data_IF_825006473990
#
_entry.id   IF_825006473990
#
_cell.length_a   1.000
_cell.length_b   1.000
_cell.length_c   1.000
_cell.angle_alpha   90.00
_cell.angle_beta   90.00
_cell.angle_gamma   90.00
#
_symmetry.space_group_name_H-M   'P 1'
#
loop_
_entity.id
_entity.type
_entity.pdbx_description
1 polymer ?
#
# COMPACT_ATOMS: atom_id res chain seq x y z
N UNK A 1 -18.29 -28.09 40.85
CA UNK A 1 -16.80 -27.48 40.61
C UNK A 1 -16.36 -28.47 39.06
N UNK A 2 -16.42 -29.38 39.23
CA UNK A 2 -16.27 -30.27 37.92
C UNK A 2 -16.99 -29.85 36.77
N UNK A 3 -18.22 -29.72 36.86
CA UNK A 3 -18.88 -29.44 35.54
C UNK A 3 -18.14 -28.10 34.70
N UNK A 4 -18.00 -27.25 35.29
CA UNK A 4 -17.32 -25.96 35.00
C UNK A 4 -15.80 -25.69 34.54
N UNK A 5 -15.17 -26.45 35.05
CA UNK A 5 -14.28 -27.31 34.38
C UNK A 5 -14.08 -27.66 32.87
N UNK A 6 -15.08 -28.87 32.82
CA UNK A 6 -14.93 -29.44 31.39
C UNK A 6 -15.54 -28.64 30.07
N UNK A 7 -16.70 -27.92 30.38
CA UNK A 7 -17.68 -26.97 29.75
C UNK A 7 -16.13 -25.58 29.56
N UNK A 8 -15.42 -25.53 30.16
CA UNK A 8 -14.40 -24.14 29.69
C UNK A 8 -13.01 -24.79 28.77
N UNK A 9 -12.95 -25.82 29.40
CA UNK A 9 -11.97 -26.77 28.66
C UNK A 9 -12.50 -26.80 27.12
N UNK A 10 -13.50 -27.46 27.08
CA UNK A 10 -14.17 -27.23 25.09
C UNK A 10 -14.70 -25.89 24.94
N UNK A 11 -14.99 -25.29 25.50
CA UNK A 11 -15.06 -23.84 24.74
C UNK A 11 -13.96 -23.43 24.37
N UNK A 12 -12.80 -23.24 24.86
CA UNK A 12 -11.09 -22.83 24.46
C UNK A 12 -10.77 -23.60 23.39
N UNK A 13 -11.22 -25.29 23.50
CA UNK A 13 -10.56 -25.48 22.24
C UNK A 13 -11.17 -25.89 20.99
N UNK A 14 -12.51 -25.16 21.14
CA UNK A 14 -13.63 -25.00 19.84
C UNK A 14 -12.83 -23.63 19.50
N UNK A 15 -12.53 -22.00 20.58
CA UNK A 15 -11.66 -21.13 20.07
C UNK A 15 -10.86 -21.00 19.63
N UNK A 16 -9.78 -22.27 19.99
CA UNK A 16 -8.59 -22.59 19.34
C UNK A 16 -8.56 -23.46 18.38
N UNK A 17 -9.47 -23.96 17.81
CA UNK A 17 -9.63 -24.51 16.18
C UNK A 17 -9.89 -24.28 15.63
N UNK A 18 -10.92 -22.95 15.72
CA UNK A 18 -11.43 -21.81 14.48
C UNK A 18 -10.83 -20.88 14.42
N UNK A 19 -9.61 -20.07 16.03
CA UNK A 19 -8.61 -19.33 15.02
C UNK A 19 -7.75 -19.75 14.76
N UNK A 20 -7.11 -21.16 14.84
CA UNK A 20 -6.19 -21.59 14.14
C UNK A 20 -6.32 -21.46 13.01
N UNK A 21 -7.66 -22.29 12.44
CA UNK A 21 -8.18 -22.28 11.03
C UNK A 21 -8.36 -20.95 10.09
N UNK A 22 -8.52 -20.03 10.80
CA UNK A 22 -8.77 -18.87 10.53
C UNK A 22 -7.12 -18.49 10.24
N UNK A 23 -6.13 -18.58 11.23
CA UNK A 23 -5.02 -17.86 10.60
C UNK A 23 -4.09 -18.79 9.79
N UNK A 24 -4.59 -19.48 9.13
CA UNK A 24 -3.97 -20.70 7.99
C UNK A 24 -3.36 -19.33 6.94
N UNK A 25 -2.13 -19.43 6.23
CA UNK A 25 -1.42 -18.72 5.26
C UNK A 25 -2.43 -19.34 3.77
N UNK A 26 -3.46 -19.79 3.85
CA UNK A 26 -3.82 -20.53 2.89
C UNK A 26 -5.48 -20.15 1.67
N UNK A 27 -5.66 -18.94 2.32
CA UNK A 27 -7.25 -18.28 1.64
C UNK A 27 -6.83 -17.41 0.80
N UNK A 28 -5.92 -16.94 0.72
CA UNK A 28 -5.67 -15.76 -0.46
C UNK A 28 -4.58 -16.21 -1.94
N UNK A 29 -4.72 -17.76 -1.54
CA UNK A 29 -3.90 -18.64 -2.89
C UNK A 29 -4.72 -20.06 -3.01
N UNK A 30 -5.95 -20.42 -2.20
CA UNK A 30 -6.74 -21.32 -2.08
C UNK A 30 -7.42 -21.45 -3.35
N UNK A 31 -8.10 -22.65 -3.55
CA UNK A 31 -9.81 -23.11 -4.05
C UNK A 31 -10.51 -21.64 -3.33
N UNK A 32 -10.89 -21.55 -2.02
CA UNK A 32 -11.93 -20.57 -1.53
C UNK A 32 -11.08 -19.19 -1.20
N UNK A 33 -10.57 -18.65 -2.36
CA UNK A 33 -10.51 -17.21 -2.11
C UNK A 33 -11.30 -15.99 -1.59
N UNK A 34 -12.46 -16.72 -1.63
CA UNK A 34 -13.77 -15.71 -0.51
C UNK A 34 -13.18 -15.85 1.25
N UNK A 35 -11.86 -16.42 1.58
CA UNK A 35 -11.87 -16.51 2.70
C UNK A 35 -10.88 -15.33 3.10
N UNK A 36 -9.75 -14.99 1.53
CA UNK A 36 -8.39 -13.89 1.56
C UNK A 36 -8.29 -12.81 2.63
N UNK A 37 -9.91 -12.61 2.79
CA UNK A 37 -9.82 -11.41 4.03
C UNK A 37 -9.65 -11.84 5.33
N UNK A 38 -9.34 -12.95 5.72
CA UNK A 38 -9.13 -13.41 7.09
C UNK A 38 -7.32 -12.98 7.54
N UNK A 39 -6.76 -13.22 5.66
CA UNK A 39 -5.39 -12.84 5.62
C UNK A 39 -5.06 -11.65 6.12
N UNK A 40 -6.28 -10.41 6.40
CA UNK A 40 -5.95 -9.32 6.76
C UNK A 40 -5.92 -8.95 8.07
N UNK A 41 -6.60 -10.01 8.99
CA UNK A 41 -6.88 -10.02 10.28
C UNK A 41 -5.86 -10.37 11.12
N UNK A 42 -4.82 -10.57 10.91
CA UNK A 42 -3.46 -11.30 11.66
C UNK A 42 -3.10 -10.97 12.40
N UNK A 43 -2.96 -9.23 12.65
CA UNK A 43 -2.92 -8.69 14.07
C UNK A 43 -3.97 -8.70 14.57
N UNK A 44 -5.08 -8.74 14.40
CA UNK A 44 -5.98 -9.04 15.42
C UNK A 44 -6.00 -10.54 15.98
N UNK A 45 -5.65 -11.36 15.50
CA UNK A 45 -5.71 -12.91 15.87
C UNK A 45 -3.98 -13.01 16.47
N UNK A 46 -3.24 -12.20 16.18
CA UNK A 46 -2.00 -12.63 17.19
C UNK A 46 -2.47 -11.96 18.11
N UNK A 47 -3.23 -10.72 18.35
CA UNK A 47 -3.94 -9.96 19.66
C UNK A 47 -4.64 -10.65 20.51
N UNK A 48 -5.32 -11.23 20.01
CA UNK A 48 -6.39 -12.24 20.80
C UNK A 48 -5.51 -13.28 21.71
N UNK A 49 -4.79 -14.26 20.13
CA UNK A 49 -3.88 -15.36 20.86
C UNK A 49 -3.51 -15.30 22.00
N UNK A 50 -2.48 -13.95 21.72
CA UNK A 50 -1.72 -13.68 22.61
C UNK A 50 -2.36 -13.02 23.97
N UNK A 51 -3.78 -12.54 24.46
CA UNK A 51 -4.69 -12.39 25.39
C UNK A 51 -5.19 -13.69 25.98
N UNK A 52 -5.42 -14.79 24.86
CA UNK A 52 -5.48 -15.71 25.52
C UNK A 52 -4.65 -16.81 26.31
N UNK A 53 -3.77 -16.44 25.43
CA UNK A 53 -2.10 -17.20 26.40
C UNK A 53 -2.02 -16.58 27.99
N UNK A 54 -2.25 -15.30 27.94
CA UNK A 54 -2.27 -14.84 29.12
C UNK A 54 -3.12 -14.63 30.27
N UNK A 55 -4.37 -15.36 29.53
CA UNK A 55 -5.28 -16.05 30.62
C UNK A 55 -5.25 -17.47 30.91
N UNK A 56 -5.14 -18.36 29.81
CA UNK A 56 -4.35 -19.53 30.32
C UNK A 56 -3.90 -20.38 30.87
N UNK A 57 -2.45 -19.34 30.86
CA UNK A 57 -1.55 -20.03 31.96
C UNK A 57 -1.41 -19.34 33.64
N UNK A 58 -2.25 -18.80 33.96
CA UNK A 58 -2.89 -18.46 35.26
C UNK A 58 -3.21 -19.75 35.47
N UNK A 59 -4.59 -19.97 34.92
CA UNK A 59 -5.65 -20.92 35.31
C UNK A 59 -4.99 -22.54 34.55
N UNK A 60 -3.49 -22.50 34.83
CA UNK A 60 -3.04 -23.60 34.44
C UNK A 60 -3.59 -24.72 34.01
N UNK A 61 -3.97 -24.29 32.78
CA UNK A 61 -4.68 -24.31 31.20
C UNK A 61 -3.83 -24.88 29.85
N UNK A 62 -2.16 -25.76 30.47
CA UNK A 62 -1.23 -25.43 29.94
C UNK A 62 -1.59 -25.88 28.50
N UNK A 63 -2.21 -26.99 28.04
CA UNK A 63 -2.69 -27.29 26.86
C UNK A 63 -3.33 -26.33 25.32
N UNK A 64 -4.53 -25.06 26.34
CA UNK A 64 -5.39 -23.96 25.87
C UNK A 64 -3.90 -23.40 25.46
N UNK A 65 -3.10 -23.18 26.49
CA UNK A 65 -1.87 -22.26 26.45
C UNK A 65 -1.22 -22.30 25.64
N UNK A 66 -0.45 -23.55 25.28
CA UNK A 66 0.20 -24.08 23.83
C UNK A 66 -0.49 -23.83 22.76
N UNK A 67 -1.87 -24.35 22.48
CA UNK A 67 -2.10 -23.97 21.49
C UNK A 67 -2.27 -22.74 21.15
N UNK A 68 -2.79 -21.42 21.62
CA UNK A 68 -2.67 -20.03 21.62
C UNK A 68 -1.67 -19.50 21.49
N UNK A 69 -0.38 -20.05 22.34
CA UNK A 69 1.39 -19.83 22.09
C UNK A 69 1.58 -19.92 20.59
N UNK A 70 0.85 -21.17 19.79
CA UNK A 70 1.78 -21.85 18.84
C UNK A 70 0.23 -20.98 17.63
N UNK A 71 -0.48 -20.16 17.82
CA UNK A 71 -1.06 -19.62 17.05
C UNK A 71 -0.92 -18.01 16.87
N UNK A 72 -0.83 -17.82 18.11
CA UNK A 72 -0.02 -16.34 18.23
C UNK A 72 1.68 -16.06 17.60
N UNK A 73 2.07 -17.31 17.73
CA UNK A 73 3.53 -17.44 16.93
C UNK A 73 3.71 -18.05 15.61
N UNK A 74 2.71 -18.44 14.95
CA UNK A 74 2.49 -18.55 13.39
C UNK A 74 1.67 -17.14 12.96
N UNK A 75 1.14 -16.50 14.05
CA UNK A 75 0.62 -15.00 13.32
C UNK A 75 1.86 -14.11 12.77
N UNK A 76 2.25 -14.05 14.72
CA UNK A 76 3.81 -13.23 14.86
C UNK A 76 4.76 -13.56 13.12
N UNK A 77 4.72 -14.78 13.09
CA UNK A 77 5.65 -15.08 12.06
C UNK A 77 5.72 -14.44 10.29
N UNK A 78 4.54 -13.99 10.01
CA UNK A 78 4.09 -13.52 9.09
C UNK A 78 4.29 -12.46 9.28
N UNK A 79 3.80 -11.31 10.48
CA UNK A 79 3.65 -9.88 11.19
C UNK A 79 5.38 -9.79 10.98
N UNK A 80 6.54 -10.11 11.61
CA UNK A 80 7.80 -9.57 11.95
C UNK A 80 8.12 -9.48 10.79
N UNK A 81 8.58 -10.19 9.35
CA UNK A 81 9.65 -9.20 8.52
C UNK A 81 8.67 -8.05 7.98
N UNK A 82 7.61 -7.57 8.71
CA UNK A 82 6.79 -6.40 7.80
C UNK A 82 7.69 -5.53 8.68
N UNK A 83 7.84 -5.64 10.21
CA UNK A 83 8.15 -4.48 11.26
C UNK A 83 9.88 -4.77 11.34
N UNK A 84 10.31 -5.55 10.68
CA UNK A 84 11.67 -5.90 11.52
C UNK A 84 12.45 -5.50 10.48
N UNK A 85 11.40 -5.32 9.08
CA UNK A 85 12.75 -5.29 7.47
C UNK A 85 13.59 -4.08 8.27
N UNK A 86 14.78 -3.99 8.58
CA UNK A 86 14.86 -2.26 8.83
C UNK A 86 15.16 -1.26 7.22
N UNK A 87 14.30 0.02 7.73
CA UNK A 87 14.53 1.14 7.02
C UNK A 87 15.92 0.98 6.07
N UNK A 88 15.41 0.90 4.50
CA UNK A 88 16.63 0.88 3.95
C UNK A 88 17.57 2.20 3.80
N UNK A 89 19.09 2.10 4.58
CA UNK A 89 19.56 3.25 5.59
C UNK A 89 19.53 4.54 4.69
N UNK A 90 19.99 5.97 5.71
CA UNK A 90 19.67 7.33 4.85
C UNK A 90 20.02 7.12 3.28
N UNK A 91 19.47 7.60 2.40
CA UNK A 91 19.53 7.51 0.97
C UNK A 91 21.23 8.45 1.01
N UNK A 92 21.96 8.00 -0.19
CA UNK A 92 23.16 8.48 -0.34
C UNK A 92 23.08 10.10 -0.57
N UNK A 93 24.17 10.95 -0.28
CA UNK A 93 23.75 12.42 -0.20
C UNK A 93 24.10 12.91 -1.60
N UNK A 94 24.42 11.91 -2.96
CA UNK A 94 24.14 12.17 -4.04
C UNK A 94 22.86 11.68 -5.21
N UNK A 95 21.69 11.21 -3.99
CA UNK A 95 20.18 10.99 -4.25
C UNK A 95 19.66 12.19 -4.46
N UNK A 96 18.49 12.43 -5.90
CA UNK A 96 17.18 13.13 -5.56
C UNK A 96 16.43 12.55 -4.68
N UNK A 97 16.23 13.89 -3.63
CA UNK A 97 15.15 14.09 -2.92
C UNK A 97 14.16 14.38 -3.40
N UNK A 98 13.05 14.27 -2.54
CA UNK A 98 11.33 15.12 -2.09
C UNK A 98 10.73 14.37 -1.12
N UNK A 99 9.96 14.88 -0.57
CA UNK A 99 9.20 14.60 0.24
C UNK A 99 7.54 14.39 -0.20
N UNK A 100 7.27 12.88 -0.16
CA UNK A 100 5.74 12.35 -0.60
C UNK A 100 5.05 12.19 0.37
N UNK A 101 3.58 12.95 0.18
CA UNK A 101 2.44 12.73 1.27
C UNK A 101 1.50 11.90 0.28
N UNK A 102 0.85 10.96 1.18
CA UNK A 102 -0.43 10.08 0.86
C UNK A 102 -1.52 10.06 1.72
N UNK A 103 -2.79 9.96 1.10
CA UNK A 103 -3.77 10.05 2.11
C UNK A 103 -4.73 9.31 1.26
N UNK A 104 -5.59 8.37 1.64
CA UNK A 104 -6.69 8.53 1.44
C UNK A 104 -7.35 9.12 2.13
N UNK A 105 -8.48 10.07 1.44
CA UNK A 105 -8.87 11.62 2.56
C UNK A 105 -10.47 11.24 2.64
N UNK A 106 -10.38 9.74 2.28
CA UNK A 106 -12.16 9.30 2.64
C UNK A 106 -13.01 10.17 2.26
N UNK A 107 -14.27 9.68 0.98
CA UNK A 107 -15.31 10.95 0.35
C UNK A 107 -15.49 11.27 1.19
N UNK A 108 -16.40 11.24 2.41
CA UNK A 108 -17.37 11.16 3.41
C UNK A 108 -16.43 11.82 4.46
N UNK A 109 -15.15 12.21 4.58
CA UNK A 109 -14.89 12.93 5.44
C UNK A 109 -15.41 13.87 6.05
N UNK A 110 -16.10 14.37 7.53
CA UNK A 110 -16.93 14.93 7.81
C UNK A 110 -16.11 16.39 7.79
N UNK A 111 -14.86 16.50 8.13
CA UNK A 111 -13.55 17.43 8.46
C UNK A 111 -12.78 17.92 7.32
N UNK A 112 -13.42 17.89 5.93
CA UNK A 112 -12.51 18.78 4.89
C UNK A 112 -11.05 19.71 5.35
N UNK A 113 -11.52 20.63 6.08
CA UNK A 113 -10.58 20.87 6.32
C UNK A 113 -9.16 20.99 7.10
N UNK A 114 -9.56 20.03 7.85
CA UNK A 114 -8.42 19.21 8.54
C UNK A 114 -7.75 18.55 6.99
N UNK A 115 -7.88 18.36 5.81
CA UNK A 115 -7.09 17.92 4.58
C UNK A 115 -6.43 18.99 4.39
N UNK A 116 -6.67 20.35 3.73
CA UNK A 116 -5.88 21.13 3.79
C UNK A 116 -5.23 21.71 5.08
N UNK A 117 -5.30 21.50 6.24
CA UNK A 117 -4.82 22.23 7.34
C UNK A 117 -3.57 20.61 7.39
N UNK A 118 -3.74 19.69 7.21
CA UNK A 118 -2.46 18.55 7.13
C UNK A 118 -2.13 19.16 6.27
N UNK A 119 -2.27 19.06 5.09
CA UNK A 119 -1.44 19.61 3.42
C UNK A 119 -0.54 20.90 3.66
N UNK A 120 -0.83 21.90 4.50
CA UNK A 120 -0.49 23.24 4.57
C UNK A 120 0.52 23.31 5.86
N UNK A 121 0.26 22.20 6.72
CA UNK A 121 1.41 21.98 7.78
C UNK A 121 2.63 21.28 7.50
N UNK A 122 2.27 20.31 6.74
CA UNK A 122 3.33 19.12 6.28
C UNK A 122 4.81 19.63 4.88
N UNK A 123 3.72 20.51 4.13
CA UNK A 123 4.35 21.27 3.11
C UNK A 123 4.96 20.37 1.93
N UNK A 124 4.80 19.14 1.76
CA UNK A 124 4.95 18.08 0.86
C UNK A 124 5.41 18.72 -0.64
N UNK A 125 6.48 18.24 -1.01
CA UNK A 125 6.85 18.36 -2.55
C UNK A 125 5.90 18.13 -3.27
N UNK A 126 5.54 16.89 -3.69
CA UNK A 126 4.38 16.27 -4.35
C UNK A 126 3.37 15.42 -2.92
N UNK A 127 1.91 15.68 -3.29
CA UNK A 127 0.84 15.25 -2.51
C UNK A 127 -0.09 14.23 -3.40
N UNK A 128 -0.58 12.92 -2.78
CA UNK A 128 -1.32 12.05 -3.85
C UNK A 128 -2.23 11.84 -2.77
N UNK A 129 -3.45 12.18 -2.94
CA UNK A 129 -4.65 12.32 -2.57
C UNK A 129 -5.52 11.26 -3.14
N UNK A 130 -6.63 10.04 -2.91
CA UNK A 130 -7.17 9.10 -3.30
C UNK A 130 -8.59 9.21 -2.55
N UNK A 131 -9.59 8.83 -3.61
CA UNK A 131 -10.90 9.35 -3.07
C UNK A 131 -11.30 10.91 -3.12
N UNK A 132 -11.02 11.52 -4.36
CA UNK A 132 -11.00 12.61 -4.56
C UNK A 132 -12.02 12.72 -6.13
N UNK A 133 -13.15 12.55 -5.35
CA UNK A 133 -14.35 11.82 -6.42
C UNK A 133 -14.75 13.62 -7.03
N UNK A 134 -14.14 14.73 -6.69
CA UNK A 134 -14.44 15.87 -7.09
C UNK A 134 -13.30 16.55 -7.93
N UNK A 135 -12.44 15.58 -7.80
CA UNK A 135 -11.23 15.91 -8.83
C UNK A 135 -11.09 16.89 -8.43
N UNK A 136 -10.36 18.13 -9.21
CA UNK A 136 -10.12 19.52 -8.45
C UNK A 136 -11.04 20.31 -8.31
N UNK A 137 -12.22 19.86 -7.73
CA UNK A 137 -13.60 21.22 -7.19
C UNK A 137 -13.58 20.60 -5.93
N UNK A 138 -12.63 19.96 -5.66
CA UNK A 138 -12.61 19.32 -3.94
C UNK A 138 -12.86 20.60 -3.20
N UNK A 139 -13.47 20.79 -2.02
CA UNK A 139 -13.66 22.07 -1.05
C UNK A 139 -12.98 22.21 -0.57
N UNK A 140 -11.45 21.57 0.09
CA UNK A 140 -10.43 21.90 0.13
C UNK A 140 -9.40 22.56 -0.15
N UNK A 141 -9.24 21.96 -1.43
CA UNK A 141 -8.18 22.63 -2.24
C UNK A 141 -8.02 23.96 -2.41
N UNK A 142 -9.60 24.56 -2.47
CA UNK A 142 -9.54 26.22 -2.04
C UNK A 142 -8.20 26.58 -0.64
N UNK A 143 -8.42 26.14 0.05
CA UNK A 143 -7.53 26.39 1.53
C UNK A 143 -6.34 25.77 1.47
N UNK A 144 -5.69 25.45 0.42
CA UNK A 144 -4.45 24.54 0.20
C UNK A 144 -3.50 26.27 0.37
N UNK A 145 -2.50 26.38 0.45
CA UNK A 145 -1.43 27.87 0.44
C UNK A 145 -0.90 27.42 -1.32
N UNK A 146 -0.74 28.78 -1.75
CA UNK A 146 -0.01 28.31 -3.01
C UNK A 146 1.14 27.54 -3.32
N UNK A 147 1.39 27.04 -2.87
CA UNK A 147 2.74 26.28 -3.13
C UNK A 147 2.60 24.96 -4.15
N UNK A 148 1.83 24.57 -4.63
CA UNK A 148 1.96 23.58 -5.89
C UNK A 148 0.95 24.37 -6.92
N UNK A 149 1.94 24.74 -8.20
CA UNK A 149 1.39 25.19 -9.59
C UNK A 149 1.02 24.01 -10.00
N UNK A 150 1.34 22.49 -9.98
CA UNK A 150 0.80 21.73 -10.81
C UNK A 150 0.08 20.72 -10.53
N UNK A 151 -1.28 20.34 -10.77
CA UNK A 151 -1.95 18.97 -10.29
C UNK A 151 -2.52 18.38 -11.69
N UNK A 152 -2.35 17.09 -10.65
CA UNK A 152 -3.42 15.93 -11.69
C UNK A 152 -4.14 15.63 -11.91
N UNK A 153 -5.90 15.06 -12.39
CA UNK A 153 -6.57 14.66 -11.89
C UNK A 153 -6.52 13.67 -12.92
N UNK A 154 -7.74 12.62 -12.75
CA UNK A 154 -8.53 11.37 -13.74
C UNK A 154 -9.03 12.04 -14.89
N UNK A 155 -9.43 13.18 -14.74
CA UNK A 155 -10.80 14.31 -15.43
C UNK A 155 -11.72 12.58 -15.86
N UNK A 156 -12.10 12.91 -17.27
CA UNK A 156 -13.08 11.89 -17.49
C UNK A 156 -12.56 10.67 -17.33
N UNK A 157 -11.39 9.76 -17.20
CA UNK A 157 -11.65 8.67 -16.52
C UNK A 157 -12.50 8.51 -14.96
N UNK A 158 -12.41 9.62 -14.34
CA UNK A 158 -12.80 9.72 -12.91
C UNK A 158 -12.35 8.55 -12.01
N UNK A 159 -11.17 8.38 -11.95
CA UNK A 159 -10.49 7.34 -10.84
C UNK A 159 -10.01 7.36 -9.48
N UNK A 160 -10.83 9.45 -9.32
CA UNK A 160 -10.72 9.74 -8.02
C UNK A 160 -9.66 9.60 -7.50
N UNK A 161 -8.53 9.74 -8.02
CA UNK A 161 -7.05 10.64 -7.54
C UNK A 161 -6.56 11.94 -8.00
N UNK A 162 -5.87 12.19 -7.13
CA UNK A 162 -5.32 13.67 -7.63
C UNK A 162 -3.49 13.61 -6.71
N UNK A 163 -3.21 14.10 -7.85
CA UNK A 163 -1.65 14.68 -7.58
C UNK A 163 -1.60 15.86 -7.48
N UNK A 164 -0.75 16.71 -6.31
CA UNK A 164 -0.33 17.81 -6.30
C UNK A 164 0.99 18.06 -6.36
N UNK A 165 1.80 19.02 -7.37
CA UNK A 165 3.00 18.55 -7.25
C UNK A 165 3.36 19.87 -7.26
N UNK A 166 4.71 20.26 -6.65
CA UNK A 166 5.53 22.04 -7.23
C UNK A 166 6.59 21.62 -8.32
N UNK A 167 6.55 20.81 -9.11
CA UNK A 167 6.98 20.33 -10.56
C UNK A 167 6.32 20.07 -11.42
N UNK A 168 6.34 20.08 -12.97
CA UNK A 168 5.48 19.93 -14.45
C UNK A 168 5.31 18.71 -14.15
N UNK A 169 4.15 18.05 -14.83
CA UNK A 169 3.72 16.68 -14.43
C UNK A 169 2.85 16.14 -15.76
N UNK A 170 3.38 15.08 -16.18
CA UNK A 170 2.66 15.03 -17.71
C UNK A 170 2.24 13.48 -17.26
N UNK A 171 1.05 13.63 -18.19
CA UNK A 171 0.19 12.57 -17.44
C UNK A 171 0.38 11.02 -18.56
N UNK A 172 1.11 9.95 -18.69
CA UNK A 172 0.86 8.93 -19.03
C UNK A 172 0.17 8.07 -18.94
N UNK A 173 -0.82 8.10 -18.41
CA UNK A 173 -1.81 7.36 -18.14
C UNK A 173 -2.72 7.30 -17.27
N UNK A 174 -4.26 6.84 -17.41
CA UNK A 174 -5.44 7.06 -16.06
C UNK A 174 -6.40 5.65 -16.59
N UNK A 175 -6.87 4.92 -15.64
CA UNK A 175 -7.86 4.40 -15.44
C UNK A 175 -8.30 3.98 -14.17
N UNK A 176 -9.91 4.14 -14.34
CA UNK A 176 -10.98 3.77 -13.10
C UNK A 176 -11.64 2.88 -13.08
N UNK A 177 -11.42 1.53 -12.03
CA UNK A 177 -11.96 0.29 -11.40
C UNK A 177 -13.93 0.92 -11.29
N UNK A 178 -13.78 2.55 -10.66
CA UNK A 178 -15.12 2.85 -10.13
C UNK A 178 -16.10 3.04 -11.73
N UNK A 179 -15.59 3.60 -12.73
CA UNK A 179 -16.16 3.38 -14.17
C UNK A 179 -16.23 2.80 -14.97
N UNK A 180 -15.05 1.45 -14.83
CA UNK A 180 -14.94 0.48 -15.68
C UNK A 180 -15.01 -0.69 -15.15
N UNK A 181 -15.50 -1.58 -15.61
CA UNK A 181 -15.95 -3.08 -14.61
C UNK A 181 -15.33 -4.09 -15.36
N UNK A 182 -14.42 -3.53 -15.32
CA UNK A 182 -12.62 -4.09 -16.15
C UNK A 182 -11.42 -4.17 -15.30
N UNK A 183 -11.25 -5.75 -14.49
CA UNK A 183 -10.46 -5.82 -13.20
C UNK A 183 -9.24 -5.23 -13.40
N UNK A 184 -8.94 -3.54 -13.17
CA UNK A 184 -8.05 -2.93 -13.49
C UNK A 184 -8.45 -1.50 -12.24
N UNK A 185 -7.34 -1.35 -11.49
CA UNK A 185 -7.76 -0.82 -10.69
C UNK A 185 -7.65 1.09 -10.73
N UNK A 186 -8.21 1.69 -10.08
CA UNK A 186 -8.23 3.39 -10.19
C UNK A 186 -6.88 3.56 -9.64
N UNK A 187 -6.16 4.40 -11.10
CA UNK A 187 -4.67 4.28 -11.63
C UNK A 187 -4.79 5.75 -11.95
N UNK A 188 -3.45 7.28 -11.81
CA UNK A 188 -3.40 7.70 -12.53
C UNK A 188 -1.84 7.63 -12.25
N UNK A 189 -1.22 7.77 -13.61
CA UNK A 189 0.52 7.62 -13.84
C UNK A 189 1.05 9.12 -14.58
N UNK A 190 1.63 9.98 -13.70
CA UNK A 190 2.51 11.26 -14.51
C UNK A 190 3.75 10.90 -14.60
N UNK A 191 4.73 11.36 -15.42
CA UNK A 191 6.05 11.35 -15.35
C UNK A 191 6.55 13.03 -14.46
N UNK A 192 7.06 13.01 -13.48
CA UNK A 192 7.48 14.36 -12.70
C UNK A 192 8.95 15.24 -13.16
N UNK A 193 8.52 16.47 -13.78
CA UNK A 193 9.86 16.80 -14.17
C UNK A 193 10.66 17.62 -13.37
N UNK A 194 11.22 16.95 -12.48
CA UNK A 194 11.95 17.44 -11.34
C UNK A 194 13.72 17.98 -11.77
N UNK A 195 13.81 19.02 -11.14
CA UNK A 195 15.25 19.51 -11.86
C UNK A 195 16.10 18.67 -11.37
N UNK A 196 16.34 18.08 -10.64
CA UNK A 196 17.74 16.38 -10.64
C UNK A 196 17.76 15.52 -11.67
N UNK A 197 16.12 14.98 -12.32
CA UNK A 197 15.85 14.17 -13.00
C UNK A 197 14.41 13.66 -13.20
N UNK A 198 13.96 13.30 -13.83
CA UNK A 198 12.26 13.16 -14.20
C UNK A 198 12.00 11.49 -13.98
N UNK A 199 11.20 11.62 -13.04
CA UNK A 199 10.85 9.88 -12.16
C UNK A 199 9.20 10.16 -12.95
N UNK A 200 9.17 8.93 -12.72
CA UNK A 200 7.65 8.18 -12.65
C UNK A 200 6.85 8.06 -11.66
N UNK A 201 5.69 8.96 -10.97
CA UNK A 201 4.78 8.35 -10.13
C UNK A 201 3.82 8.19 -10.55
N UNK A 202 3.17 7.11 -9.54
CA UNK A 202 1.95 5.98 -9.84
C UNK A 202 1.03 6.44 -8.62
N UNK A 203 -0.01 6.82 -8.79
CA UNK A 203 -1.17 6.66 -7.44
C UNK A 203 -2.09 5.66 -7.90
N UNK A 204 -2.41 4.86 -7.04
CA UNK A 204 -3.58 3.82 -7.10
C UNK A 204 -4.49 3.47 -5.84
N UNK A 205 -5.40 3.06 -6.52
CA UNK A 205 -6.58 2.36 -5.10
C UNK A 205 -7.26 0.96 -5.54
N UNK A 206 -7.15 0.26 -5.53
CA UNK A 206 -7.48 -0.93 -5.31
C UNK A 206 -9.03 -1.42 -4.41
N UNK A 207 -9.75 -2.02 -5.55
CA UNK A 207 -10.94 -2.61 -4.58
C UNK A 207 -10.73 -3.32 -3.44
N UNK A 208 -11.78 -3.23 -2.64
CA UNK A 208 -11.60 -3.81 -0.92
C UNK A 208 -11.66 -5.20 -1.05
N UNK A 209 -11.43 -5.81 -0.21
CA UNK A 209 -10.81 -7.28 -0.39
C UNK A 209 -11.80 -8.11 -0.52
N UNK A 210 -13.49 -7.37 -0.14
CA UNK A 210 -14.55 -8.33 -0.49
C UNK A 210 -14.43 -8.74 -1.33
N UNK A 211 -13.91 -9.09 -2.82
CA UNK A 211 -14.12 -9.47 -3.71
C UNK A 211 -12.70 -9.85 -4.37
N UNK A 212 -11.82 -10.76 -3.70
CA UNK A 212 -10.72 -11.42 -4.14
C UNK A 212 -10.42 -11.35 -5.23
N UNK A 213 -11.49 -12.02 -6.21
CA UNK A 213 -11.01 -12.85 -7.68
C UNK A 213 -10.83 -11.21 -8.19
N UNK A 214 -11.64 -10.29 -8.03
CA UNK A 214 -11.45 -8.97 -9.26
C UNK A 214 -10.31 -8.02 -7.95
N UNK A 215 -9.82 -8.37 -6.97
CA UNK A 215 -8.95 -7.62 -6.37
C UNK A 215 -7.41 -8.21 -7.01
N UNK A 216 -7.29 -8.88 -7.33
CA UNK A 216 -6.49 -10.27 -8.02
C UNK A 216 -6.09 -9.89 -8.87
N UNK A 217 -7.04 -9.79 -9.50
CA UNK A 217 -7.71 -9.05 -11.62
C UNK A 217 -6.79 -7.76 -11.62
N UNK A 218 -6.83 -7.21 -10.67
CA UNK A 218 -6.56 -5.47 -10.14
C UNK A 218 -5.20 -5.41 -9.96
N UNK A 219 -4.67 -6.43 -9.41
CA UNK A 219 -3.22 -6.44 -8.89
C UNK A 219 -2.51 -7.26 -10.01
N UNK A 220 -2.61 -8.02 -10.68
CA UNK A 220 -2.45 -8.54 -12.02
C UNK A 220 -2.14 -7.43 -13.14
N UNK A 221 -3.44 -6.38 -13.17
CA UNK A 221 -3.37 -5.72 -14.41
C UNK A 221 -2.54 -4.47 -13.94
N UNK A 222 -2.24 -4.15 -12.60
CA UNK A 222 -1.23 -2.88 -12.08
C UNK A 222 0.60 -3.17 -12.22
N UNK A 223 0.91 -5.25 -12.22
CA UNK A 223 1.61 -5.38 -12.58
C UNK A 223 2.34 -5.32 -13.95
N UNK A 224 1.70 -5.65 -14.86
CA UNK A 224 1.78 -5.57 -16.07
C UNK A 224 1.70 -4.34 -16.37
N UNK A 225 0.96 -2.82 -15.81
CA UNK A 225 0.83 -1.76 -16.48
C UNK A 225 2.45 -1.16 -16.01
N UNK A 226 3.04 -1.36 -14.50
CA UNK A 226 4.17 -1.13 -14.27
C UNK A 226 5.03 -0.88 -15.22
N UNK A 227 5.41 -2.15 -15.71
CA UNK A 227 6.32 -2.40 -16.34
C UNK A 227 6.38 -1.89 -17.85
N UNK A 228 5.67 -1.28 -18.44
CA UNK A 228 4.97 -0.32 -19.47
C UNK A 228 5.84 1.23 -18.64
N UNK A 229 5.68 1.17 -17.66
CA UNK A 229 6.38 2.84 -17.20
C UNK A 229 7.89 3.31 -17.34
N UNK A 230 8.25 4.28 -17.57
CA UNK A 230 9.66 4.90 -17.41
C UNK A 230 10.26 5.15 -16.36
N UNK A 231 11.35 3.88 -15.78
CA UNK A 231 12.04 4.24 -14.37
C UNK A 231 12.61 5.82 -14.33
N UNK A 232 13.19 6.14 -13.28
CA UNK A 232 12.48 5.25 -11.83
C UNK A 232 11.10 5.66 -11.99
N UNK A 233 10.76 4.43 -10.98
CA UNK A 233 9.11 3.95 -10.81
C UNK A 233 8.62 4.07 -9.33
N UNK A 234 8.05 5.36 -9.17
CA UNK A 234 7.53 5.63 -7.28
C UNK A 234 5.98 5.12 -7.32
N UNK A 235 5.65 4.39 -7.44
CA UNK A 235 4.05 3.76 -6.37
C UNK A 235 3.57 4.01 -5.29
N UNK A 236 2.50 4.92 -5.16
CA UNK A 236 1.63 4.94 -3.60
C UNK A 236 0.24 4.68 -3.82
N UNK A 237 -0.23 4.32 -2.69
CA UNK A 237 -1.45 3.71 -2.99
C UNK A 237 -2.39 3.43 -1.59
N UNK A 238 -3.49 3.02 -1.86
CA UNK A 238 -4.66 2.10 -1.07
C UNK A 238 -4.50 0.80 -1.64
N UNK A 239 -3.75 0.15 -1.56
CA UNK A 239 -3.92 -0.95 -1.96
C UNK A 239 -5.55 -2.12 -1.03
N UNK A 240 -5.87 -2.03 -0.15
CA UNK A 240 -7.03 -2.06 0.49
C UNK A 240 -5.93 -4.05 0.93
N UNK A 241 -4.98 -4.00 1.20
CA UNK A 241 -4.43 -5.44 1.19
C UNK A 241 -3.22 -5.18 2.17
N UNK A 242 -3.09 -6.01 3.25
CA UNK A 242 -1.90 -6.06 4.12
C UNK A 242 -0.31 -6.30 3.15
N UNK A 243 0.86 -5.90 4.08
CA UNK A 243 2.08 -6.21 3.44
C UNK A 243 1.93 -7.80 2.82
N UNK A 244 1.72 -8.46 4.29
CA UNK A 244 1.56 -10.24 4.43
C UNK A 244 0.94 -10.98 3.24
N UNK A 245 -0.10 -10.35 2.46
CA UNK A 245 -1.45 -10.57 1.61
C UNK A 245 -0.20 -11.34 0.31
N UNK A 246 -0.65 -12.51 -0.47
CA UNK A 246 -0.72 -12.89 -1.86
C UNK A 246 -0.41 -11.72 -2.84
N UNK A 247 -1.67 -10.69 -2.39
CA UNK A 247 -1.88 -9.43 -3.55
C UNK A 247 -0.23 -8.57 -3.48
N UNK A 248 0.11 -8.31 -2.41
CA UNK A 248 1.53 -7.49 -2.31
C UNK A 248 2.31 -8.55 -3.11
N UNK A 249 2.67 -9.51 -2.83
CA UNK A 249 3.96 -10.17 -2.68
C UNK A 249 4.13 -10.97 -4.34
N UNK A 250 3.29 -10.81 -5.00
CA UNK A 250 3.04 -10.96 -6.23
C UNK A 250 2.96 -9.65 -6.92
N UNK A 251 2.35 -9.06 -6.55
CA UNK A 251 2.74 -7.53 -7.20
C UNK A 251 4.30 -7.16 -7.12
N UNK A 252 4.91 -6.87 -5.73
CA UNK A 252 6.43 -6.87 -5.63
C UNK A 252 7.32 -7.63 -6.74
N UNK A 253 6.89 -9.12 -6.95
CA UNK A 253 7.70 -9.90 -7.35
C UNK A 253 7.44 -9.54 -9.40
N UNK A 254 6.27 -9.48 -9.84
CA UNK A 254 6.10 -9.46 -11.15
C UNK A 254 5.83 -8.06 -11.68
N UNK A 255 5.93 -7.02 -11.18
CA UNK A 255 6.47 -5.73 -11.32
C UNK A 255 7.85 -5.00 -10.96
N UNK A 256 8.99 -6.03 -10.57
CA UNK A 256 10.03 -5.73 -9.93
C UNK A 256 10.30 -4.54 -8.72
N UNK A 257 9.08 -4.07 -8.17
CA UNK A 257 9.29 -2.86 -7.08
C UNK A 257 9.29 -3.63 -6.00
N UNK A 258 8.96 -3.09 -4.78
CA UNK A 258 9.80 -3.26 -3.17
C UNK A 258 9.15 -2.25 -2.63
N UNK A 259 8.03 -2.79 -1.47
CA UNK A 259 8.13 -1.55 -0.30
C UNK A 259 9.27 -1.00 0.48
N UNK A 260 8.69 0.27 -0.10
CA UNK A 260 10.37 1.48 0.49
C UNK A 260 10.25 2.08 1.91
N UNK A 261 8.93 1.54 2.24
CA UNK A 261 7.97 2.48 3.53
C UNK A 261 7.53 1.49 4.30
N UNK A 262 8.06 1.57 5.81
CA UNK A 262 7.28 0.84 7.03
C UNK A 262 6.21 1.81 7.10
N UNK A 263 4.59 1.34 6.64
CA UNK A 263 3.73 2.37 6.92
C UNK A 263 3.07 2.42 7.82
N UNK A 264 2.85 0.79 8.81
CA UNK A 264 1.87 0.49 10.43
C UNK A 264 0.42 0.85 10.04
N UNK A 265 -0.41 0.55 10.73
CA UNK A 265 -1.63 0.36 10.70
C UNK A 265 -2.31 2.03 10.01
N UNK A 266 -2.49 2.01 8.72
CA UNK A 266 -3.47 3.35 8.38
C UNK A 266 -4.59 3.14 8.15
N UNK A 267 -5.10 1.97 8.90
CA UNK A 267 -6.89 1.98 8.90
C UNK A 267 -7.10 0.95 9.79
N UNK A 268 -8.20 0.71 10.77
CA UNK A 268 -8.46 2.66 10.61
C UNK A 268 -8.03 3.38 11.68
N UNK A 269 -8.09 4.65 11.25
CA UNK A 269 -7.46 5.54 11.67
C UNK A 269 -7.68 6.48 13.42
N UNK A 270 -9.23 5.49 13.63
CA UNK A 270 -9.60 5.67 15.02
C UNK A 270 -9.21 4.97 16.07
N UNK A 271 -9.79 4.61 17.74
CA UNK A 271 -9.40 4.35 18.53
C UNK A 271 -8.88 2.71 18.46
N UNK A 272 -9.15 2.20 17.61
CA UNK A 272 -9.01 0.85 16.75
C UNK A 272 -7.62 0.28 16.15
N UNK A 273 -7.14 1.81 15.68
CA UNK A 273 -5.85 1.16 15.00
C UNK A 273 -4.54 0.56 15.54
N UNK A 274 -4.69 0.17 17.01
CA UNK A 274 -3.88 -0.60 17.46
C UNK A 274 -4.15 -2.31 16.90
N UNK A 275 -5.18 -2.66 16.26
CA UNK A 275 -5.24 -3.73 15.55
C UNK A 275 -5.86 -3.31 13.99
N UNK A 276 -5.47 -2.40 13.76
CA UNK A 276 -5.40 -2.15 12.37
C UNK A 276 -4.44 -2.40 11.23
N UNK A 277 -5.01 -2.58 9.98
CA UNK A 277 -3.63 -2.79 9.04
C UNK A 277 -3.09 -1.84 8.48
N UNK A 278 -2.23 -2.47 7.47
CA UNK A 278 -1.53 -1.74 6.31
C UNK A 278 -1.58 -1.64 5.60
N UNK A 279 -2.87 -0.72 4.94
CA UNK A 279 -3.23 -1.12 3.74
C UNK A 279 -3.13 0.25 2.80
N UNK A 280 -2.28 1.09 3.35
CA UNK A 280 -1.54 2.23 2.28
C UNK A 280 -0.10 2.11 2.37
N UNK A 281 0.30 1.99 0.69
CA UNK A 281 1.79 1.79 0.14
C UNK A 281 2.25 2.53 -0.44
N UNK A 282 3.81 2.79 -0.08
CA UNK A 282 4.27 3.51 -0.93
C UNK A 282 5.61 2.51 -1.17
N UNK A 283 5.84 1.89 -2.58
CA UNK A 283 6.75 0.77 -3.66
C UNK A 283 7.54 1.69 -4.35
N UNK A 284 8.97 1.01 -4.41
CA UNK A 284 9.61 1.80 -5.70
C UNK A 284 10.73 0.59 -6.22
N UNK A 285 10.96 1.05 -7.68
CA UNK A 285 11.86 0.12 -8.43
C UNK A 285 13.01 0.20 -8.08
N UNK A 286 13.97 -0.16 -8.94
CA UNK A 286 15.00 0.04 -9.07
C UNK A 286 15.94 1.50 -8.66
N UNK A 287 16.70 1.21 -7.45
CA UNK A 287 17.41 3.11 -7.37
C UNK A 287 16.13 3.79 -6.15
N UNK A 288 15.10 3.41 -5.96
CA UNK A 288 14.14 3.87 -5.40
C UNK A 288 14.22 3.32 -4.01
N UNK A 289 14.35 4.33 -2.91
CA UNK A 289 14.10 4.21 -1.48
C UNK A 289 13.33 5.15 -0.84
N UNK A 290 12.76 4.86 0.70
CA UNK A 290 12.32 5.75 1.94
C UNK A 290 13.21 6.08 2.92
N UNK A 291 13.28 7.68 3.31
CA UNK A 291 13.84 7.54 4.35
C UNK A 291 11.84 8.61 5.43
N UNK A 292 12.40 9.18 6.72
CA UNK A 292 11.79 9.32 7.56
C UNK A 292 10.03 9.27 7.68
N UNK A 293 9.81 7.89 7.02
CA UNK A 293 8.81 7.34 7.06
C UNK A 293 7.85 7.71 7.86
N UNK A 294 6.77 8.57 7.97
CA UNK A 294 5.40 8.40 9.46
C UNK A 294 4.27 8.58 8.97
N UNK A 295 3.90 7.84 9.84
CA UNK A 295 2.03 8.31 9.67
C UNK A 295 1.48 9.58 10.40
N UNK A 296 0.82 10.18 9.98
CA UNK A 296 0.29 11.70 10.39
C UNK A 296 -0.66 11.51 11.09
N UNK A 297 -1.38 12.65 12.36
CA UNK A 297 -2.20 12.33 12.95
C UNK A 297 -3.28 12.30 12.32
N UNK A 298 -4.57 11.47 13.25
CA UNK A 298 -6.07 11.76 12.32
C UNK A 298 -6.47 13.22 12.05
N UNK A 299 -6.85 13.25 10.36
CA UNK A 299 -7.50 14.32 9.79
C UNK A 299 -9.02 14.18 9.66
N UNK A 300 -9.58 13.70 10.33
CA UNK A 300 -11.19 12.88 10.05
C UNK A 300 -11.46 11.85 8.91
N UNK A 301 -10.30 11.47 8.43
CA UNK A 301 -10.02 10.20 7.17
C UNK A 301 -10.72 9.23 8.25
N UNK A 302 -10.82 8.00 7.29
CA UNK A 302 -10.53 6.81 8.11
C UNK A 302 -9.63 5.89 7.48
N UNK A 303 -8.74 6.56 7.06
CA UNK A 303 -7.16 6.22 6.72
C UNK A 303 -6.35 7.53 7.52
N UNK A 304 -5.03 7.03 8.06
CA UNK A 304 -4.18 7.64 8.25
C UNK A 304 -3.27 8.33 7.34
N UNK A 305 -3.04 9.46 7.09
CA UNK A 305 -1.68 9.38 5.55
C UNK A 305 -0.32 9.17 6.09
N UNK A 306 0.39 8.89 4.95
CA UNK A 306 1.87 9.07 5.03
C UNK A 306 2.67 9.89 4.81
N UNK A 307 3.92 10.62 5.17
CA UNK A 307 4.63 11.12 4.75
C UNK A 307 5.87 10.44 4.66
N UNK A 308 6.20 10.47 3.65
CA UNK A 308 8.11 9.93 3.60
C UNK A 308 9.13 11.23 2.76
N UNK A 309 10.42 10.59 2.62
CA UNK A 309 11.01 11.61 2.08
C UNK A 309 12.05 10.17 1.18
N UNK A 310 11.17 10.42 -0.35
CA UNK A 310 12.10 10.18 -0.96
C UNK A 310 12.94 10.23 -1.50
N UNK A 311 14.03 8.89 -1.75
CA UNK A 311 15.15 9.21 -2.32
C UNK A 311 15.37 8.55 -4.01
N UNK A 312 15.66 8.60 -5.10
CA UNK A 312 16.11 8.40 -6.19
C UNK A 312 17.83 8.76 -6.69
N UNK A 313 17.99 7.06 -6.52
CA UNK A 313 19.62 7.33 -6.94
C UNK A 313 19.80 6.96 -8.23
N UNK A 314 20.65 7.61 -9.32
CA UNK A 314 21.11 7.62 -10.74
C UNK A 314 21.34 6.10 -10.89
N UNK A 315 20.21 5.13 -11.72
CA UNK A 315 21.07 4.13 -11.44
C UNK A 315 21.86 4.17 -12.92
N UNK A 316 23.58 3.31 -12.46
CA UNK A 316 24.01 3.31 -13.32
C UNK A 316 23.63 2.58 -14.64
N UNK A 317 23.60 3.54 -15.56
CA UNK A 317 23.35 2.45 -16.98
C UNK A 317 24.43 1.59 -17.07
N UNK A 318 24.16 0.42 -16.22
CA UNK A 318 24.76 -0.76 -17.36
C UNK A 318 25.15 -0.83 -18.75
N UNK A 319 26.80 -0.89 -18.77
CA UNK A 319 26.76 -0.92 -20.28
C UNK A 319 25.90 -2.12 -21.31
N UNK A 320 25.24 -1.58 -22.29
CA UNK A 320 23.19 -1.60 -22.99
C UNK A 320 24.69 -3.39 -23.42
N UNK A 321 23.66 -4.22 -22.62
CA UNK A 321 24.49 -5.72 -23.47
C UNK A 321 24.12 -5.61 -24.94
N UNK A 322 25.62 -5.61 -25.28
CA UNK A 322 25.68 -5.70 -27.22
C UNK A 322 24.58 -6.41 -27.54
N UNK A 323 23.68 -6.29 -28.48
CA UNK A 323 22.60 -6.75 -29.19
C UNK A 323 23.37 -7.90 -30.15
N UNK A 324 22.39 -8.99 -29.50
CA UNK A 324 23.18 -9.94 -29.90
C UNK A 324 23.03 -9.94 -31.89
N UNK A 325 24.37 -10.54 -32.00
CA UNK A 325 24.58 -10.47 -33.29
C UNK A 325 23.70 -11.34 -34.04
N UNK A 326 22.35 -11.06 -35.12
CA UNK A 326 21.44 -11.66 -35.25
C UNK A 326 20.20 -10.62 -35.55
N UNK A 327 20.45 -10.28 -37.19
CA UNK A 327 19.44 -9.51 -37.63
C UNK A 327 19.67 -8.30 -38.57
N UNK A 328 19.95 -9.23 -40.24
CA UNK A 328 20.32 -7.92 -40.98
C UNK A 328 19.54 -6.86 -41.19
N UNK A 329 20.68 -5.44 -41.12
CA UNK A 329 19.57 -4.06 -41.42
C UNK A 329 18.97 -4.24 -42.65
N UNK A 330 17.86 -3.83 -42.56
CA UNK A 330 16.97 -2.97 -43.73
C UNK A 330 17.26 -1.49 -43.27
N UNK A 331 18.34 -0.98 -44.34
CA UNK A 331 18.46 0.53 -44.51
C UNK A 331 16.93 1.36 -45.03
N UNK A 332 16.89 2.41 -44.59
CA UNK A 332 16.18 3.01 -44.42
C UNK A 332 16.39 4.05 -45.68
N UNK A 333 15.75 3.99 -47.21
CA UNK A 333 15.77 4.74 -48.45
C UNK A 333 14.78 6.35 -47.96
N UNK A 334 15.76 7.31 -47.94
CA UNK A 334 14.72 8.46 -47.90
C UNK A 334 13.95 8.84 -49.18
N UNK A 335 12.49 8.72 -49.23
CA UNK A 335 11.60 8.92 -49.95
C UNK A 335 11.09 10.52 -50.18
N UNK A 336 11.15 11.30 -51.66
CA UNK A 336 11.52 12.51 -52.08
C UNK A 336 10.74 13.29 -51.75
#
# INVERSE_FOLDING_TARGET
MRFGHHFLSVMLGVIGILLGIASLPIWGESVTPQLAPLEHLRIGFAWLSIGLLMVTLPLRRFLAALVFGLIAFLNLFYLLPTFLTLDRGAPPPAAQHFTLLHANIWNRNPTTDAIAAMVNRERPDIAVMLETFHGLQEPWLPALDLHWPYRADCGAAGCANLILSRWPLTILGQNSSWFNAKGSPATLAVRVHHPAGDFTLVATHLAQPFDPVFQAQEGAWLARYLLTLPPPLVVTGDFNSAPWSPLIRKLEQQAGITRIARTGPTWPSGPLNPFGIPIDHMLGGPGVSAANVRRLPPFGSDHLALLAEIALTPQAVGPAKPAGEGGGTAALVPTP
#
